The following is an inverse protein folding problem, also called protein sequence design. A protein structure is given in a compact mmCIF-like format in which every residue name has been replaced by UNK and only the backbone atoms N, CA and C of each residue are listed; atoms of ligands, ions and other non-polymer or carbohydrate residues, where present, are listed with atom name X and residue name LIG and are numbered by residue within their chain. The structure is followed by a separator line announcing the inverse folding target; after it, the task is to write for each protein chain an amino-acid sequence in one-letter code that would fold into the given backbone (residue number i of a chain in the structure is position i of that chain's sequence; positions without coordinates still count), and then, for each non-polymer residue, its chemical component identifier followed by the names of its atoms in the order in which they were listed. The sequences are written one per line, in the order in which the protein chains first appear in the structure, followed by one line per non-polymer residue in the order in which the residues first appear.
data_IF_232767315861
#
_entry.id   IF_232767315861
#
_cell.length_a   1.000
_cell.length_b   1.000
_cell.length_c   1.000
_cell.angle_alpha   90.00
_cell.angle_beta   90.00
_cell.angle_gamma   90.00
#
_symmetry.space_group_name_H-M   'P 1'
#
loop_
_entity.id
_entity.type
_entity.pdbx_description
1 polymer ?
#
# COMPACT_ATOMS: atom_id res chain seq x y z
N UNK A 1 54.45 37.72 -29.26
CA UNK A 1 54.03 37.57 -27.98
C UNK A 1 52.88 37.38 -27.68
N UNK A 2 52.22 36.14 -27.82
CA UNK A 2 50.78 35.86 -28.21
C UNK A 2 50.40 35.28 -26.68
N UNK A 3 49.77 36.44 -25.64
CA UNK A 3 48.64 35.55 -24.22
C UNK A 3 47.79 35.04 -24.55
N UNK A 4 48.04 33.49 -23.74
CA UNK A 4 47.20 32.72 -23.85
C UNK A 4 46.18 33.12 -22.45
N UNK A 5 44.84 33.40 -22.56
CA UNK A 5 43.57 33.72 -22.00
C UNK A 5 43.07 32.37 -21.45
N UNK A 6 43.17 31.74 -20.49
CA UNK A 6 43.02 30.26 -20.03
C UNK A 6 41.50 30.73 -19.70
N UNK A 7 40.12 30.40 -19.87
CA UNK A 7 38.70 30.48 -19.26
C UNK A 7 39.06 29.20 -18.22
N UNK A 8 38.61 29.70 -17.60
CA UNK A 8 38.63 28.72 -15.69
C UNK A 8 36.97 28.83 -16.00
N UNK A 9 36.37 27.13 -16.21
CA UNK A 9 35.41 26.91 -16.23
C UNK A 9 34.72 26.36 -14.83
N UNK A 10 34.44 27.36 -14.13
CA UNK A 10 34.02 27.11 -12.69
C UNK A 10 32.46 25.89 -12.56
N UNK A 11 32.54 24.56 -12.84
CA UNK A 11 31.55 23.59 -13.24
C UNK A 11 31.42 23.84 -11.58
N UNK A 12 30.00 24.39 -11.67
CA UNK A 12 28.50 24.35 -10.27
C UNK A 12 28.09 23.14 -10.28
N UNK A 13 28.50 21.88 -9.17
CA UNK A 13 28.19 21.10 -8.73
C UNK A 13 26.62 21.09 -8.18
N UNK A 14 25.70 21.10 -8.92
CA UNK A 14 24.31 20.56 -8.11
C UNK A 14 24.19 19.46 -7.31
N UNK A 15 24.53 19.80 -6.46
CA UNK A 15 23.94 18.99 -4.90
C UNK A 15 22.56 18.63 -5.18
N UNK A 16 21.98 17.84 -5.94
CA UNK A 16 20.70 17.56 -6.07
C UNK A 16 20.62 16.96 -4.75
N UNK A 17 20.23 17.73 -3.84
CA UNK A 17 19.28 16.75 -2.03
C UNK A 17 18.24 16.13 -2.45
N UNK A 18 18.04 14.67 -3.20
CA UNK A 18 17.26 13.89 -2.67
C UNK A 18 16.52 13.45 -1.65
N UNK A 19 15.48 14.39 -0.57
CA UNK A 19 14.61 14.36 -0.11
C UNK A 19 14.15 12.47 -0.21
N UNK A 20 14.80 11.70 1.07
CA UNK A 20 14.09 10.25 0.82
C UNK A 20 12.24 11.29 1.66
N UNK A 21 11.27 10.44 0.67
CA UNK A 21 10.10 9.99 1.29
C UNK A 21 10.31 9.48 2.64
N UNK A 22 9.47 10.15 3.78
CA UNK A 22 9.05 9.24 4.74
C UNK A 22 7.43 9.07 4.79
N UNK A 23 8.12 7.55 4.93
CA UNK A 23 6.90 6.79 5.05
C UNK A 23 6.84 5.28 6.24
N UNK A 24 5.46 5.08 6.54
CA UNK A 24 5.05 4.69 8.00
C UNK A 24 4.33 3.68 6.91
N UNK A 25 4.08 2.82 7.11
CA UNK A 25 2.78 1.81 6.65
C UNK A 25 2.40 1.88 8.28
N UNK A 26 0.80 2.11 8.26
CA UNK A 26 0.03 1.90 9.78
C UNK A 26 -1.02 0.24 9.73
N UNK A 27 -1.28 0.49 8.57
CA UNK A 27 -2.48 -1.47 8.60
C UNK A 27 -1.74 -1.76 7.52
N UNK A 28 -2.84 -2.95 6.51
CA UNK A 28 -3.01 -3.34 5.57
C UNK A 28 -3.33 -2.52 4.28
N UNK A 29 -4.04 -1.44 4.43
CA UNK A 29 -4.11 -0.54 3.50
C UNK A 29 -4.06 0.92 4.03
N UNK A 30 -3.27 1.36 4.70
CA UNK A 30 -3.26 3.04 5.30
C UNK A 30 -1.81 2.82 5.61
N UNK A 31 -0.88 4.41 4.79
CA UNK A 31 0.48 4.37 5.12
C UNK A 31 0.51 5.76 5.63
N UNK A 32 1.19 6.29 5.99
CA UNK A 32 1.64 8.07 6.46
C UNK A 32 2.41 8.22 5.17
N UNK A 33 2.21 9.10 4.51
CA UNK A 33 4.15 9.45 3.53
C UNK A 33 3.69 10.65 3.70
N UNK A 34 4.79 11.41 3.83
CA UNK A 34 5.18 12.76 4.09
C UNK A 34 4.24 13.38 4.91
N UNK A 35 3.84 12.79 6.05
CA UNK A 35 3.31 13.09 7.14
C UNK A 35 1.58 13.45 6.46
N UNK A 36 1.46 12.87 5.30
CA UNK A 36 -0.26 12.73 4.74
C UNK A 36 -0.67 11.30 5.00
N UNK A 37 -2.09 10.97 5.76
CA UNK A 37 -2.53 9.93 6.18
C UNK A 37 -3.62 9.48 4.99
N UNK A 38 -2.68 8.73 4.06
CA UNK A 38 -3.42 7.82 3.08
C UNK A 38 -4.38 6.66 3.12
N UNK A 39 -5.44 6.68 2.58
CA UNK A 39 -6.06 5.31 2.76
C UNK A 39 -6.42 4.82 1.02
N UNK A 40 -5.53 3.64 1.06
CA UNK A 40 -5.75 2.52 -0.17
C UNK A 40 -7.46 3.10 -0.81
N UNK A 41 -7.94 3.38 -1.82
CA UNK A 41 -8.80 3.35 -2.27
C UNK A 41 -9.61 1.74 -2.54
N UNK A 42 -11.11 1.37 -3.04
CA UNK A 42 -11.88 0.26 -3.54
C UNK A 42 -11.42 -0.77 -2.81
N UNK A 43 -10.72 -1.13 -1.52
CA UNK A 43 -10.12 -2.04 -0.89
C UNK A 43 -10.21 -1.96 0.71
N UNK A 44 -10.60 -3.42 1.31
CA UNK A 44 -10.95 -3.37 2.91
C UNK A 44 -10.01 -4.52 3.27
N UNK A 45 -9.01 -4.54 3.95
CA UNK A 45 -8.43 -5.68 4.80
C UNK A 45 -8.22 -5.74 5.99
N UNK A 46 -8.03 -6.64 6.84
CA UNK A 46 -8.12 -7.25 8.11
C UNK A 46 -7.65 -6.22 9.01
N UNK A 47 -8.38 -5.96 10.38
CA UNK A 47 -7.87 -4.95 11.19
C UNK A 47 -6.66 -5.51 12.06
N UNK A 48 -5.49 -5.12 12.26
CA UNK A 48 -4.41 -5.02 12.65
C UNK A 48 -4.55 -5.81 13.84
N UNK A 49 -5.29 -6.13 14.56
CA UNK A 49 -5.27 -7.00 15.91
C UNK A 49 -6.26 -8.48 15.49
N UNK A 50 -6.72 -7.97 14.17
CA UNK A 50 -7.40 -9.18 13.41
C UNK A 50 -6.87 -10.43 13.34
N UNK A 51 -7.25 -11.61 14.22
CA UNK A 51 -6.98 -12.91 13.73
C UNK A 51 -7.84 -14.16 13.19
N UNK A 52 -7.24 -14.79 12.14
CA UNK A 52 -7.79 -16.07 11.43
C UNK A 52 -7.42 -17.41 11.78
N UNK A 53 -8.08 -18.35 11.49
CA UNK A 53 -7.60 -19.77 11.37
C UNK A 53 -7.18 -20.38 10.52
N UNK A 54 -6.02 -21.32 10.08
CA UNK A 54 -5.31 -22.14 9.64
C UNK A 54 -5.06 -23.20 10.22
N UNK A 55 -5.67 -24.30 9.83
CA UNK A 55 -5.49 -25.29 9.90
C UNK A 55 -6.17 -25.63 11.74
N UNK A 56 -6.87 -24.39 12.22
CA UNK A 56 -7.12 -24.77 13.63
C UNK A 56 -6.47 -23.84 14.59
N UNK A 57 -5.20 -23.39 13.96
CA UNK A 57 -3.87 -22.38 14.85
C UNK A 57 -4.50 -20.55 13.91
N UNK A 58 -4.30 -20.14 15.34
CA UNK A 58 -4.77 -18.56 15.43
C UNK A 58 -3.35 -17.78 14.66
N UNK A 59 -3.24 -17.59 14.01
CA UNK A 59 -2.49 -16.35 12.78
C UNK A 59 -3.31 -14.73 12.96
N UNK A 60 -2.26 -14.09 12.70
CA UNK A 60 -2.06 -12.75 13.00
C UNK A 60 -2.65 -11.98 11.01
N UNK A 61 -3.69 -12.41 10.92
CA UNK A 61 -3.82 -12.14 9.19
C UNK A 61 -3.88 -10.49 9.31
N UNK A 62 -4.20 -9.61 10.09
CA UNK A 62 -3.83 -8.23 9.99
C UNK A 62 -2.62 -7.83 9.79
N UNK A 63 -1.70 -8.64 11.06
CA UNK A 63 -0.31 -8.24 10.91
C UNK A 63 0.29 -8.50 9.86
N UNK A 64 -0.20 -9.65 9.38
CA UNK A 64 0.39 -9.97 8.04
C UNK A 64 0.17 -9.54 6.90
N UNK A 65 -1.14 -8.74 6.56
CA UNK A 65 -1.43 -7.57 5.57
C UNK A 65 -0.79 -6.88 5.61
N UNK A 66 -0.21 -5.94 7.00
CA UNK A 66 0.52 -4.84 6.83
C UNK A 66 2.05 -5.13 6.48
N UNK A 67 2.17 -6.03 6.89
CA UNK A 67 3.55 -6.65 7.18
C UNK A 67 4.46 -7.07 5.49
N UNK A 68 2.67 -7.79 4.37
CA UNK A 68 3.21 -7.71 3.16
C UNK A 68 3.19 -6.50 2.16
N UNK A 69 2.01 -4.91 2.48
CA UNK A 69 2.19 -4.53 2.24
C UNK A 69 4.12 -3.36 2.51
N UNK A 70 4.23 -3.87 3.96
CA UNK A 70 5.50 -3.06 3.52
C UNK A 70 6.58 -3.64 2.88
N UNK A 71 6.56 -4.93 2.88
CA UNK A 71 7.40 -5.66 1.74
C UNK A 71 7.48 -5.37 0.42
N UNK A 72 6.17 -5.24 0.40
CA UNK A 72 6.12 -5.02 -1.42
C UNK A 72 6.25 -3.49 -2.01
N UNK A 73 6.54 -2.49 -0.75
CA UNK A 73 6.76 -1.72 -1.18
C UNK A 73 8.39 -1.01 -0.60
N UNK A 74 9.03 -1.93 0.15
CA UNK A 74 10.52 -1.89 0.20
C UNK A 74 11.15 0.04 0.91
N UNK A 75 12.02 0.01 -0.60
CA UNK A 75 12.75 1.21 -0.46
C UNK A 75 12.27 1.79 -1.74
N UNK A 76 10.95 0.92 -2.59
CA UNK A 76 10.70 1.69 -3.71
C UNK A 76 10.10 3.02 -3.44
N UNK A 77 9.86 4.07 -4.30
CA UNK A 77 9.04 5.51 -4.50
C UNK A 77 7.98 4.98 -4.76
N UNK A 78 6.93 5.55 -4.10
CA UNK A 78 5.16 5.18 -3.81
C UNK A 78 4.92 6.34 -4.55
N UNK A 79 3.75 6.67 -5.55
CA UNK A 79 3.14 7.50 -6.53
C UNK A 79 1.96 7.33 -6.19
N UNK A 80 0.85 8.08 -5.58
CA UNK A 80 -0.49 7.83 -5.23
C UNK A 80 -1.11 8.84 -6.12
N UNK A 81 -2.28 8.34 -6.38
CA UNK A 81 -3.27 8.92 -7.50
C UNK A 81 -4.38 9.35 -6.26
N UNK A 82 -4.99 10.86 -5.74
CA UNK A 82 -5.45 11.32 -4.87
C UNK A 82 -7.27 10.92 -5.40
N UNK A 83 -8.05 10.39 -5.17
CA UNK A 83 -9.59 10.21 -5.28
C UNK A 83 -10.80 11.09 -4.40
N UNK A 84 -10.12 11.87 -3.43
CA UNK A 84 -10.89 12.85 -2.75
C UNK A 84 -10.44 12.58 -0.85
N UNK A 85 -11.32 12.37 -0.14
CA UNK A 85 -11.29 12.46 1.30
C UNK A 85 -12.39 11.36 1.88
N UNK A 86 -12.26 10.39 2.94
CA UNK A 86 -13.07 9.77 3.67
C UNK A 86 -13.49 11.14 4.52
N UNK A 87 -14.72 10.72 5.13
CA UNK A 87 -15.19 11.23 6.51
C UNK A 87 -14.11 11.36 7.86
N UNK A 88 -12.80 10.63 7.71
CA UNK A 88 -11.60 10.79 8.56
C UNK A 88 -10.85 11.97 7.70
N UNK A 89 -10.80 12.77 7.40
CA UNK A 89 -10.31 13.42 6.81
C UNK A 89 -9.16 12.81 5.97
N UNK A 90 -8.80 11.22 5.90
CA UNK A 90 -7.78 10.68 5.39
C UNK A 90 -8.18 10.83 3.56
N UNK A 91 -6.66 11.22 3.14
CA UNK A 91 -6.88 10.51 1.59
C UNK A 91 -7.07 9.72 1.68
N UNK A 92 -8.15 9.25 0.26
CA UNK A 92 -8.35 8.17 -0.67
C UNK A 92 -7.60 8.28 -1.55
N UNK A 93 -6.60 6.79 -1.92
CA UNK A 93 -5.41 6.96 -3.20
C UNK A 93 -5.92 5.61 -3.81
N UNK A 94 -5.58 5.89 -5.07
CA UNK A 94 -4.69 4.25 -5.50
C UNK A 94 -3.48 5.01 -6.01
N UNK A 95 -2.15 3.97 -4.86
CA UNK A 95 -0.79 4.43 -4.85
C UNK A 95 -0.35 2.67 -5.37
N UNK A 96 0.73 3.12 -5.83
CA UNK A 96 1.74 2.44 -6.85
C UNK A 96 3.08 2.81 -6.68
N UNK A 97 3.49 1.14 -6.82
CA UNK A 97 4.93 0.99 -6.74
C UNK A 97 5.83 0.17 -8.24
N UNK A 98 6.27 0.65 -8.90
CA UNK A 98 6.88 0.08 -9.96
C UNK A 98 5.96 -0.20 -11.07
N UNK A 99 4.97 1.61 -10.88
CA UNK A 99 3.36 0.79 -12.18
C UNK A 99 2.46 0.12 -11.72
N UNK A 100 3.03 -0.68 -10.29
CA UNK A 100 1.59 -1.66 -9.99
C UNK A 100 1.09 -1.40 -8.51
N UNK A 101 -0.41 -0.94 -8.57
CA UNK A 101 -1.52 -0.47 -7.68
C UNK A 101 -0.75 -1.67 -6.54
N UNK A 102 -1.19 -0.71 -5.66
CA UNK A 102 -0.58 -1.85 -3.99
C UNK A 102 -2.17 -2.01 -3.61
N UNK A 103 -2.84 -1.72 -3.93
CA UNK A 103 -4.59 -2.60 -4.06
C UNK A 103 -4.60 -3.35 -4.40
N UNK A 104 -4.44 -3.29 -5.99
CA UNK A 104 -4.55 -4.97 -6.95
C UNK A 104 -3.54 -6.07 -6.13
N UNK A 105 -2.43 -5.80 -5.87
CA UNK A 105 -1.78 -6.36 -5.20
C UNK A 105 -1.94 -7.33 -4.31
N UNK A 106 -2.45 -6.35 -2.89
CA UNK A 106 -2.97 -6.78 -1.43
C UNK A 106 -4.00 -8.30 -1.89
N UNK A 107 -4.71 -7.32 -3.12
CA UNK A 107 -6.26 -7.93 -2.98
C UNK A 107 -5.91 -9.38 -3.99
N UNK A 108 -5.07 -9.49 -4.89
CA UNK A 108 -4.77 -10.64 -5.74
C UNK A 108 -3.89 -11.75 -4.98
N UNK A 109 -3.16 -10.77 -3.63
CA UNK A 109 -2.23 -11.55 -2.30
C UNK A 109 -3.35 -12.76 -1.80
N UNK A 110 -4.61 -12.04 -1.58
CA UNK A 110 -5.70 -12.24 -0.88
C UNK A 110 -5.87 -11.63 0.97
N UNK A 111 -4.98 -11.13 0.57
CA UNK A 111 -5.14 -9.89 2.24
C UNK A 111 -5.62 -9.22 2.11
N UNK A 112 -6.26 -8.65 1.02
CA UNK A 112 -7.27 -7.41 1.07
C UNK A 112 -8.46 -8.01 0.31
N UNK A 113 -9.87 -7.12 0.54
CA UNK A 113 -11.26 -7.47 -0.01
C UNK A 113 -11.45 -6.23 -0.48
N UNK A 114 -12.40 -6.74 -1.94
CA UNK A 114 -12.93 -5.59 -2.98
C UNK A 114 -13.97 -5.11 -2.15
N UNK A 115 -14.02 -4.19 -1.66
CA UNK A 115 -15.09 -3.62 -0.94
C UNK A 115 -15.79 -2.73 -1.92
N UNK A 116 -16.65 -3.67 -2.56
CA UNK A 116 -17.62 -3.34 -3.25
C UNK A 116 -19.12 -2.17 -2.77
N UNK A 117 -18.96 -2.24 -1.52
CA UNK A 117 -19.85 -0.68 -1.19
C UNK A 117 -19.32 0.67 -2.02
N UNK A 118 -18.08 0.64 -2.28
CA UNK A 118 -17.69 1.92 -2.86
C UNK A 118 -16.80 1.81 -4.05
N UNK A 119 -16.39 0.43 -4.66
CA UNK A 119 -15.70 0.07 -5.89
C UNK A 119 -15.88 -1.04 -6.30
N UNK A 120 -16.03 -1.62 -7.52
CA UNK A 120 -15.88 -2.63 -8.05
C UNK A 120 -14.30 -3.21 -9.04
N UNK A 121 -13.81 -2.11 -8.89
CA UNK A 121 -12.60 -2.04 -9.17
C UNK A 121 -11.76 -3.46 -9.53
N UNK A 122 -11.53 -4.11 -8.57
CA UNK A 122 -10.73 -5.43 -7.51
C UNK A 122 -11.69 -6.72 -7.90
N UNK A 123 -12.91 -6.91 -7.79
CA UNK A 123 -13.78 -7.57 -7.78
C UNK A 123 -13.01 -8.80 -8.85
N UNK A 124 -12.42 -8.75 -9.67
CA UNK A 124 -11.89 -10.26 -10.71
C UNK A 124 -10.66 -10.34 -9.95
N UNK A 125 -9.66 -9.57 -9.31
CA UNK A 125 -8.63 -9.86 -8.70
C UNK A 125 -8.92 -10.38 -6.91
N UNK A 126 -9.87 -10.32 -6.50
CA UNK A 126 -10.39 -10.92 -5.14
C UNK A 126 -11.12 -12.52 -5.92
N UNK A 127 -11.83 -12.45 -6.38
CA UNK A 127 -12.58 -13.78 -7.59
C UNK A 127 -10.42 -14.95 -7.61
N UNK A 128 -9.53 -14.06 -8.33
CA UNK A 128 -8.91 -15.00 -8.83
C UNK A 128 -7.82 -15.07 -7.55
N UNK A 129 -7.63 -14.23 -6.44
CA UNK A 129 -7.32 -14.84 -4.94
C UNK A 129 -8.16 -16.05 -4.34
N UNK A 130 -9.35 -15.71 -4.40
CA UNK A 130 -10.41 -17.05 -3.89
C UNK A 130 -10.35 -18.43 -4.62
N UNK A 131 -10.08 -18.01 -6.27
CA UNK A 131 -9.95 -19.59 -6.45
C UNK A 131 -8.34 -20.76 -6.39
N UNK A 132 -7.57 -19.56 -6.24
CA UNK A 132 -6.10 -20.11 -6.00
C UNK A 132 -6.40 -20.32 -4.54
N UNK A 133 -7.15 -20.00 -4.13
CA UNK A 133 -6.92 -19.85 -2.30
C UNK A 133 -5.48 -19.25 -1.94
N UNK A 134 -5.87 -17.93 -2.02
CA UNK A 134 -4.37 -17.42 -1.68
C UNK A 134 -4.72 -16.58 -0.32
N UNK A 135 -3.84 -16.21 0.57
CA UNK A 135 -4.11 -15.57 1.73
C UNK A 135 -4.65 -16.10 2.48
N UNK A 136 -5.78 -15.05 2.97
CA UNK A 136 -6.81 -15.15 3.83
C UNK A 136 -8.01 -16.15 3.18
N UNK A 137 -8.18 -16.39 2.06
CA UNK A 137 -8.66 -17.43 0.96
C UNK A 137 -8.57 -19.19 1.60
N UNK A 138 -7.57 -19.68 2.27
CA UNK A 138 -7.07 -20.79 2.74
C UNK A 138 -7.43 -20.89 3.78
N UNK A 139 -8.05 -19.76 4.71
CA UNK A 139 -7.85 -19.93 6.15
C UNK A 139 -9.64 -19.52 6.24
N UNK A 140 -10.11 -19.82 8.02
CA UNK A 140 -11.25 -19.64 8.40
C UNK A 140 -10.74 -17.77 8.83
N UNK A 141 -11.66 -17.16 8.29
CA UNK A 141 -11.79 -15.66 8.46
C UNK A 141 -13.20 -15.07 8.54
N UNK A 142 -13.19 -13.93 9.26
CA UNK A 142 -14.05 -12.81 9.52
C UNK A 142 -13.68 -11.79 8.21
N UNK A 143 -15.00 -11.03 8.01
CA UNK A 143 -14.19 -10.20 6.88
C UNK A 143 -14.20 -8.65 7.95
N UNK A 144 -13.52 -8.03 7.57
CA UNK A 144 -13.20 -6.86 8.41
C UNK A 144 -14.03 -5.49 8.46
N UNK A 145 -15.05 -5.72 7.42
CA UNK A 145 -16.65 -4.82 8.15
C UNK A 145 -17.05 -5.74 9.39
N UNK A 146 -17.07 -6.75 9.00
CA UNK A 146 -17.58 -7.49 10.20
C UNK A 146 -17.60 -7.63 11.65
N UNK A 147 -15.66 -8.17 11.45
CA UNK A 147 -14.65 -7.97 13.23
C UNK A 147 -15.09 -6.57 13.55
N UNK A 148 -15.05 -5.58 12.99
CA UNK A 148 -15.00 -3.96 13.40
C UNK A 148 -16.84 -4.08 13.87
N UNK A 149 -18.15 -4.42 13.79
CA UNK A 149 -19.20 -4.75 14.58
C UNK A 149 -18.91 -5.40 15.99
N UNK A 150 -18.06 -6.89 16.03
CA UNK A 150 -17.67 -7.46 17.16
C UNK A 150 -17.35 -6.64 18.20
#
# INVERSE_FOLDING_TARGET
MKKLLGIVVLGLLFCSTSFADSLRVVDGDTIVLNGEKIRFSGIDTPELKQTCLKDGQKVPCGMNAKSLLAEKIGNATIECISEGKDTYKRTLAECFVDGESLSKFLVRSGYAFAYRKYSTKFVKDEEFAKVNKLGMWAMTFQYPWDFRKT
#
